data_IF_368830977228
#
_entry.id   IF_368830977228
#
_cell.length_a   1.000
_cell.length_b   1.000
_cell.length_c   1.000
_cell.angle_alpha   90.00
_cell.angle_beta   90.00
_cell.angle_gamma   90.00
#
_symmetry.space_group_name_H-M   'P 1'
#
loop_
_entity.id
_entity.type
_entity.pdbx_description
1 polymer ?
#
# COMPACT_ATOMS: atom_id res chain seq x y z
N UNK A 1 11.34 2.25 -42.43
CA UNK A 1 11.10 1.25 -41.62
C UNK A 1 11.21 0.84 -40.38
N UNK A 2 10.74 0.76 -39.46
CA UNK A 2 11.08 0.20 -38.17
C UNK A 2 11.54 -1.55 -38.30
N UNK A 3 12.67 -1.83 -38.03
CA UNK A 3 13.15 -3.26 -38.15
C UNK A 3 13.16 -3.95 -39.28
N UNK A 4 14.16 -3.63 -40.06
CA UNK A 4 14.91 -3.59 -41.45
C UNK A 4 16.29 -3.32 -41.42
N UNK A 5 17.29 -4.08 -41.43
CA UNK A 5 18.72 -3.66 -41.42
C UNK A 5 19.29 -3.98 -43.15
N UNK A 6 19.91 -3.07 -43.40
CA UNK A 6 21.03 -3.11 -44.81
C UNK A 6 21.49 -1.88 -45.15
N UNK A 7 22.28 -2.21 -45.82
CA UNK A 7 23.07 -0.94 -47.12
C UNK A 7 22.71 -0.64 -47.95
N UNK A 8 22.78 0.76 -48.85
CA UNK A 8 22.54 1.11 -49.85
C UNK A 8 22.79 0.39 -50.85
N UNK A 9 23.56 -0.60 -51.11
CA UNK A 9 23.52 -1.46 -52.24
C UNK A 9 23.43 -2.73 -52.37
N UNK A 10 22.33 -3.12 -51.10
CA UNK A 10 21.68 -4.40 -50.66
C UNK A 10 20.41 -4.59 -50.15
N UNK A 11 19.50 -5.46 -50.63
CA UNK A 11 18.11 -5.46 -49.87
C UNK A 11 18.33 -5.73 -48.33
N UNK A 12 17.44 -4.92 -47.70
CA UNK A 12 17.00 -4.53 -46.55
C UNK A 12 16.51 -5.97 -46.26
N UNK A 13 17.52 -6.66 -44.96
CA UNK A 13 17.01 -7.99 -44.34
C UNK A 13 15.61 -7.54 -42.87
N UNK A 14 15.08 -8.44 -42.77
CA UNK A 14 14.62 -8.46 -41.33
C UNK A 14 15.50 -8.32 -40.32
N UNK A 15 15.79 -7.32 -39.05
CA UNK A 15 16.10 -7.95 -38.35
C UNK A 15 15.73 -8.74 -37.42
N UNK A 16 16.65 -9.47 -37.30
CA UNK A 16 16.41 -10.79 -36.63
C UNK A 16 15.99 -10.36 -34.86
N UNK A 17 15.07 -10.91 -34.05
CA UNK A 17 15.04 -10.70 -32.59
C UNK A 17 15.85 -11.14 -32.15
N UNK A 18 16.41 -10.95 -31.13
CA UNK A 18 17.57 -10.92 -30.41
C UNK A 18 16.63 -12.47 -29.42
N UNK A 19 17.62 -13.20 -30.13
CA UNK A 19 17.05 -14.81 -29.10
C UNK A 19 17.09 -14.72 -27.59
N UNK A 20 15.78 -14.49 -26.68
CA UNK A 20 15.42 -14.25 -25.68
C UNK A 20 16.57 -15.10 -24.62
N UNK A 21 17.34 -14.47 -24.45
CA UNK A 21 18.11 -14.94 -23.12
C UNK A 21 17.99 -15.72 -22.18
N UNK A 22 16.77 -16.06 -21.56
CA UNK A 22 15.76 -16.42 -20.92
C UNK A 22 15.22 -18.02 -21.40
N UNK A 23 15.33 -18.25 -22.95
CA UNK A 23 14.23 -19.12 -23.55
C UNK A 23 14.99 -20.56 -23.07
N UNK A 24 16.33 -20.78 -22.81
CA UNK A 24 16.35 -22.14 -21.77
C UNK A 24 16.78 -22.19 -20.31
N UNK A 25 16.62 -21.03 -19.82
CA UNK A 25 17.16 -20.91 -18.52
C UNK A 25 16.00 -21.05 -17.58
N UNK A 26 16.17 -22.41 -16.78
CA UNK A 26 15.20 -22.29 -15.34
C UNK A 26 15.77 -22.07 -14.41
N UNK A 27 15.46 -20.65 -13.23
CA UNK A 27 15.88 -20.39 -12.59
C UNK A 27 15.38 -21.14 -11.12
N UNK A 28 15.65 -21.30 -9.73
CA UNK A 28 15.39 -21.66 -8.42
C UNK A 28 13.97 -21.59 -8.39
N UNK A 29 13.66 -21.79 -7.13
CA UNK A 29 12.22 -21.42 -6.45
C UNK A 29 12.53 -19.66 -5.85
N UNK A 30 11.93 -19.00 -6.07
CA UNK A 30 11.93 -17.44 -5.01
C UNK A 30 13.08 -17.16 -6.44
N UNK A 31 13.52 -17.32 -7.66
CA UNK A 31 14.15 -16.38 -8.72
C UNK A 31 13.52 -16.20 -10.07
N UNK A 32 14.01 -15.42 -10.77
CA UNK A 32 13.71 -15.11 -12.31
C UNK A 32 14.41 -14.67 -13.25
N UNK A 33 14.30 -15.24 -14.27
CA UNK A 33 15.80 -15.27 -15.16
C UNK A 33 15.41 -13.25 -15.76
N UNK A 34 16.87 -13.02 -15.74
CA UNK A 34 16.98 -11.18 -16.66
C UNK A 34 18.63 -11.17 -17.19
N UNK A 35 18.28 -11.26 -18.47
CA UNK A 35 19.31 -11.06 -19.53
C UNK A 35 20.31 -12.27 -19.37
N UNK A 36 19.41 -13.63 -19.76
CA UNK A 36 20.23 -14.72 -19.23
C UNK A 36 20.80 -14.98 -18.05
N UNK A 37 20.86 -14.37 -16.75
CA UNK A 37 20.81 -14.68 -15.29
C UNK A 37 19.57 -14.94 -14.69
N UNK A 38 19.95 -15.83 -13.67
CA UNK A 38 19.24 -15.83 -12.06
C UNK A 38 19.26 -15.21 -11.40
N UNK A 39 18.60 -14.42 -10.80
CA UNK A 39 18.22 -13.05 -10.20
C UNK A 39 16.62 -13.68 -8.74
N UNK A 40 17.41 -13.62 -7.77
CA UNK A 40 16.41 -13.75 -6.87
C UNK A 40 15.31 -12.61 -6.55
N UNK A 41 14.09 -12.63 -6.18
CA UNK A 41 13.37 -11.68 -5.41
C UNK A 41 13.81 -10.70 -4.77
N UNK A 42 12.89 -9.71 -4.86
CA UNK A 42 13.12 -8.79 -3.87
C UNK A 42 12.86 -9.16 -2.51
N UNK A 43 13.47 -9.33 -1.01
CA UNK A 43 13.37 -9.82 -0.41
C UNK A 43 14.21 -11.46 0.08
N UNK A 44 14.81 -11.72 -1.18
CA UNK A 44 15.12 -12.87 -1.11
C UNK A 44 16.62 -13.20 -1.13
N UNK A 45 17.52 -14.28 -1.01
CA UNK A 45 18.65 -13.69 -1.09
C UNK A 45 18.97 -16.25 -1.05
N UNK A 46 20.60 -16.18 -1.42
CA UNK A 46 21.14 -17.31 -1.46
C UNK A 46 21.64 -17.63 -3.03
N UNK A 47 21.10 -19.11 -3.71
CA UNK A 47 21.07 -19.26 -4.88
C UNK A 47 20.56 -19.31 -5.83
N UNK A 48 20.28 -18.36 -7.08
CA UNK A 48 19.12 -18.15 -7.79
C UNK A 48 18.99 -18.97 -8.90
N UNK A 49 20.12 -20.43 -8.86
CA UNK A 49 19.51 -21.46 -9.57
C UNK A 49 19.13 -22.47 -9.05
N UNK A 50 19.04 -22.48 -7.74
CA UNK A 50 18.55 -23.69 -6.94
C UNK A 50 17.25 -23.45 -6.07
N UNK A 51 17.81 -22.30 -4.91
CA UNK A 51 16.83 -21.48 -4.33
C UNK A 51 16.62 -20.34 -3.65
N UNK A 52 16.39 -19.17 -3.76
CA UNK A 52 16.35 -18.47 -3.03
C UNK A 52 15.20 -18.16 -1.73
N UNK A 53 16.15 -18.04 -0.47
CA UNK A 53 15.46 -17.71 1.02
C UNK A 53 15.19 -16.86 1.25
N UNK A 54 14.02 -16.47 1.86
CA UNK A 54 13.98 -15.03 2.60
C UNK A 54 15.00 -14.25 3.38
N UNK A 55 15.20 -13.48 3.11
CA UNK A 55 16.05 -12.44 4.06
C UNK A 55 16.09 -12.52 5.45
N UNK A 56 16.54 -13.78 6.08
CA UNK A 56 16.42 -13.33 7.53
C UNK A 56 17.32 -12.26 8.15
N UNK A 57 17.56 -11.17 8.61
CA UNK A 57 18.07 -10.37 9.05
C UNK A 57 19.02 -10.80 10.39
N UNK A 58 19.99 -11.46 10.57
CA UNK A 58 20.42 -12.04 11.36
C UNK A 58 20.72 -11.14 12.58
N UNK A 59 20.74 -9.83 12.27
CA UNK A 59 21.07 -8.84 13.61
C UNK A 59 19.23 -8.65 14.23
N UNK A 60 18.03 -9.53 14.04
CA UNK A 60 16.83 -9.23 14.16
C UNK A 60 17.18 -10.74 15.41
N UNK A 61 17.82 -11.65 15.01
CA UNK A 61 17.82 -12.66 16.05
C UNK A 61 17.95 -12.31 17.45
N UNK A 62 16.75 -12.97 18.66
CA UNK A 62 16.39 -12.47 19.79
C UNK A 62 16.28 -10.79 20.47
N UNK A 63 15.77 -9.99 18.80
CA UNK A 63 14.80 -9.01 19.19
C UNK A 63 13.60 -9.12 19.28
N UNK A 64 12.74 -8.57 20.17
CA UNK A 64 11.45 -8.50 20.31
C UNK A 64 10.73 -6.82 20.15
N UNK A 65 10.17 -7.14 18.78
CA UNK A 65 10.03 -5.65 18.85
C UNK A 65 8.24 -5.45 19.03
N UNK A 66 8.07 -3.87 19.41
CA UNK A 66 6.19 -3.68 19.68
C UNK A 66 5.14 -4.13 18.81
N UNK A 67 4.38 -4.18 19.32
CA UNK A 67 2.90 -4.11 18.17
C UNK A 67 3.08 -3.39 17.09
N UNK A 68 2.75 -4.15 15.96
CA UNK A 68 2.65 -3.75 14.64
C UNK A 68 4.33 -3.22 14.31
N UNK A 69 5.35 -3.53 15.06
CA UNK A 69 6.67 -2.75 14.55
C UNK A 69 7.21 -4.29 13.89
N UNK A 70 8.23 -3.72 13.24
CA UNK A 70 8.81 -5.17 12.76
C UNK A 70 10.84 -4.70 13.19
N UNK A 71 11.23 -5.51 12.97
CA UNK A 71 13.14 -5.67 13.24
C UNK A 71 13.64 -5.37 11.66
N UNK A 72 14.46 -4.58 11.59
CA UNK A 72 15.37 -4.31 10.85
C UNK A 72 16.73 -3.73 11.30
N UNK A 73 17.83 -4.29 10.79
CA UNK A 73 19.12 -3.62 11.50
C UNK A 73 19.25 -4.24 12.78
N UNK A 74 18.84 -5.03 13.49
CA UNK A 74 18.57 -5.19 14.81
C UNK A 74 17.99 -3.99 15.80
N UNK A 75 17.47 -3.02 15.03
CA UNK A 75 16.44 -2.19 15.89
C UNK A 75 14.74 -2.19 15.41
N UNK A 76 14.01 -1.89 15.97
CA UNK A 76 12.69 -1.53 15.94
C UNK A 76 11.95 -0.50 15.08
N UNK A 77 11.58 -1.13 14.15
CA UNK A 77 10.76 0.44 13.17
C UNK A 77 9.46 0.13 13.17
N UNK A 78 9.09 1.50 12.74
CA UNK A 78 7.11 0.78 12.56
C UNK A 78 7.20 1.19 10.61
N UNK A 79 6.07 0.35 10.36
CA UNK A 79 5.72 0.33 9.30
C UNK A 79 5.86 1.43 8.20
N UNK A 80 5.41 1.40 6.94
CA UNK A 80 4.66 2.89 6.18
C UNK A 80 3.84 3.27 6.79
N UNK A 81 3.24 4.27 6.74
CA UNK A 81 1.89 4.85 7.32
C UNK A 81 1.32 4.47 8.57
N UNK A 82 2.37 3.35 9.76
CA UNK A 82 2.89 4.12 11.23
C UNK A 82 3.85 5.03 11.51
N UNK A 83 3.29 4.96 12.82
CA UNK A 83 3.82 6.08 14.07
C UNK A 83 3.51 6.01 15.16
N UNK A 84 4.67 6.12 16.48
CA UNK A 84 4.48 5.57 17.80
C UNK A 84 5.74 5.50 17.87
N UNK A 85 6.36 4.52 18.92
CA UNK A 85 7.23 3.48 19.23
C UNK A 85 7.08 2.58 19.19
N UNK A 86 8.27 2.08 18.33
CA UNK A 86 8.82 0.58 18.41
C UNK A 86 9.15 -0.01 18.59
N UNK A 87 9.88 -0.25 19.99
CA UNK A 87 9.58 -1.13 21.10
C UNK A 87 8.27 -1.66 21.44
N UNK A 88 7.30 -0.60 21.51
CA UNK A 88 5.77 -0.55 22.38
C UNK A 88 5.14 -0.80 21.54
N UNK A 89 4.53 0.05 20.51
CA UNK A 89 3.42 0.15 19.97
C UNK A 89 3.46 0.99 18.66
N UNK A 90 2.95 0.50 17.69
CA UNK A 90 2.98 1.85 16.01
C UNK A 90 1.55 2.10 16.01
N UNK A 91 0.96 3.10 15.74
CA UNK A 91 -0.20 3.32 15.47
C UNK A 91 -0.59 3.61 13.84
N UNK A 92 -1.25 2.83 13.02
CA UNK A 92 -1.91 3.39 11.61
C UNK A 92 -1.83 4.98 11.86
N UNK A 93 -0.74 5.98 10.88
CA UNK A 93 -1.48 7.02 10.72
C UNK A 93 -2.51 7.06 9.28
N UNK A 94 -3.10 6.33 8.78
CA UNK A 94 -3.94 6.35 8.12
C UNK A 94 -5.38 7.26 8.75
N UNK A 95 -5.52 8.79 9.09
CA UNK A 95 -6.26 9.48 9.29
C UNK A 95 -7.28 8.13 8.97
N UNK A 96 -8.40 7.46 10.47
CA UNK A 96 -9.68 7.63 9.62
C UNK A 96 -10.25 7.78 8.58
N UNK A 97 -10.46 7.71 7.86
CA UNK A 97 -11.36 8.15 6.48
C UNK A 97 -12.80 8.28 7.62
N UNK A 98 -13.05 9.49 7.83
CA UNK A 98 -14.02 9.97 8.13
C UNK A 98 -14.81 9.68 7.07
N UNK A 99 -15.32 8.65 7.28
CA UNK A 99 -16.69 8.20 6.61
C UNK A 99 -17.55 8.89 7.36
N UNK A 100 -18.43 9.82 6.63
CA UNK A 100 -18.88 10.68 7.19
C UNK A 100 -19.66 10.77 8.68
N UNK A 101 -19.48 11.77 9.06
CA UNK A 101 -19.20 12.00 10.96
C UNK A 101 -20.99 11.55 10.74
N UNK A 102 -22.11 11.66 10.29
CA UNK A 102 -22.98 12.03 9.98
C UNK A 102 -23.56 10.17 9.69
N UNK A 103 -22.58 9.26 9.07
CA UNK A 103 -23.31 7.50 8.78
C UNK A 103 -23.74 7.00 9.81
N UNK A 104 -23.50 7.18 11.25
CA UNK A 104 -24.36 6.68 12.45
C UNK A 104 -24.69 7.81 13.42
N UNK A 105 -24.71 8.62 12.37
CA UNK A 105 -25.51 9.76 13.95
C UNK A 105 -26.94 10.08 13.62
N UNK A 106 -27.61 9.60 14.81
CA UNK A 106 -29.46 10.06 14.01
C UNK A 106 -29.73 11.38 15.14
N UNK A 107 -30.01 11.93 14.18
CA UNK A 107 -30.60 13.37 14.26
C UNK A 107 -31.93 13.09 14.47
N UNK A 108 -32.79 14.30 15.42
CA UNK A 108 -33.67 14.59 15.39
C UNK A 108 -34.46 14.62 13.97
N UNK A 109 -35.88 14.32 14.00
CA UNK A 109 -37.07 14.32 12.52
C UNK A 109 -36.75 15.61 11.70
N UNK A 110 -36.62 16.53 12.47
CA UNK A 110 -36.70 18.04 12.27
C UNK A 110 -34.94 18.75 12.17
N UNK A 111 -34.02 17.89 11.93
CA UNK A 111 -32.79 18.62 12.01
C UNK A 111 -31.76 17.93 10.86
N UNK A 112 -31.04 18.46 10.48
CA UNK A 112 -29.74 17.91 9.53
C UNK A 112 -28.35 17.81 9.93
N UNK A 113 -27.65 16.72 10.02
CA UNK A 113 -25.92 16.36 10.02
C UNK A 113 -25.45 17.02 9.37
N UNK A 114 -24.26 17.85 9.95
CA UNK A 114 -23.47 18.35 8.69
C UNK A 114 -22.01 18.50 9.68
N UNK A 115 -20.88 17.47 9.35
CA UNK A 115 -19.85 17.65 10.29
C UNK A 115 -19.45 16.35 11.49
N UNK A 116 -20.81 15.86 11.46
CA UNK A 116 -20.91 15.55 12.72
C UNK A 116 -21.62 15.82 14.17
N UNK A 117 -22.09 16.90 13.67
CA UNK A 117 -23.40 17.98 14.57
C UNK A 117 -24.77 18.18 14.00
N UNK A 118 -25.54 17.43 14.69
CA UNK A 118 -27.22 17.55 14.12
C UNK A 118 -27.62 19.49 14.59
N UNK A 119 -28.06 20.28 13.49
CA UNK A 119 -28.73 20.96 13.28
C UNK A 119 -29.93 21.03 12.95
N UNK A 120 -31.63 21.78 13.97
CA UNK A 120 -32.70 22.11 13.35
C UNK A 120 -32.55 22.73 12.05
N UNK A 121 -33.51 22.57 11.11
CA UNK A 121 -33.90 22.76 10.13
C UNK A 121 -34.88 24.42 10.24
N UNK A 122 -34.73 24.53 9.41
CA UNK A 122 -35.22 26.26 8.66
C UNK A 122 -36.28 26.59 9.31
N UNK A 123 -36.68 27.23 10.80
CA UNK A 123 -38.14 27.14 11.16
C UNK A 123 -38.19 26.81 12.83
N UNK A 124 -36.75 26.08 13.44
CA UNK A 124 -37.02 25.02 14.06
C UNK A 124 -35.98 25.51 15.07
N UNK A 125 -35.68 25.25 16.70
CA UNK A 125 -34.47 25.32 18.00
C UNK A 125 -34.82 24.49 18.72
N UNK A 126 -33.59 24.04 19.05
CA UNK A 126 -33.59 22.80 20.02
C UNK A 126 -31.84 22.68 20.13
N UNK A 127 -31.56 21.21 20.24
CA UNK A 127 -30.19 20.93 20.39
C UNK A 127 -29.95 19.63 19.02
N UNK A 128 -30.88 19.76 17.90
CA UNK A 128 -30.70 18.95 16.80
C UNK A 128 -30.45 17.32 16.99
N UNK A 129 -30.65 16.72 18.32
CA UNK A 129 -30.91 15.71 18.60
C UNK A 129 -31.55 14.60 18.95
N UNK A 130 -32.37 15.77 19.83
CA UNK A 130 -33.23 15.10 20.34
C UNK A 130 -34.54 15.95 20.49
N UNK A 131 -34.18 17.32 20.57
CA UNK A 131 -34.99 18.55 20.30
C UNK A 131 -34.75 19.32 19.03
N UNK A 132 -36.03 19.25 18.25
CA UNK A 132 -35.91 20.75 17.35
C UNK A 132 -37.26 21.26 17.38
N UNK A 133 -38.20 22.41 18.23
CA UNK A 133 -39.63 22.23 18.07
C UNK A 133 -39.47 23.91 17.15
N UNK A 134 -40.73 24.09 16.89
CA UNK A 134 -41.06 25.38 15.70
C UNK A 134 -40.64 26.64 16.45
N UNK A 135 -40.18 27.62 16.12
CA UNK A 135 -39.64 28.72 16.32
C UNK A 135 -40.69 29.42 16.88
N UNK A 136 -41.54 30.12 17.78
CA UNK A 136 -43.29 30.87 17.81
C UNK A 136 -43.07 32.27 16.89
N UNK A 137 -43.97 32.03 16.31
CA UNK A 137 -44.02 33.71 15.33
C UNK A 137 -44.19 34.73 16.21
N UNK A 138 -42.76 35.45 16.82
CA UNK A 138 -43.30 36.45 17.59
C UNK A 138 -43.73 37.80 16.50
#
# INVERSE_FOLDING_TARGET
>A
MPGYVGDANDACVPEEPLPDSCASIQCGSNAYCKDGACICFQGFTGDPYLACQPIYDSSCIGVSCGVNAYCIRGRCACPDNYTGDPNSYCYSTALPLVDDLCTNLACHENATCSAGKCRCNHGFEGDGFIDCWRKDPG
#
